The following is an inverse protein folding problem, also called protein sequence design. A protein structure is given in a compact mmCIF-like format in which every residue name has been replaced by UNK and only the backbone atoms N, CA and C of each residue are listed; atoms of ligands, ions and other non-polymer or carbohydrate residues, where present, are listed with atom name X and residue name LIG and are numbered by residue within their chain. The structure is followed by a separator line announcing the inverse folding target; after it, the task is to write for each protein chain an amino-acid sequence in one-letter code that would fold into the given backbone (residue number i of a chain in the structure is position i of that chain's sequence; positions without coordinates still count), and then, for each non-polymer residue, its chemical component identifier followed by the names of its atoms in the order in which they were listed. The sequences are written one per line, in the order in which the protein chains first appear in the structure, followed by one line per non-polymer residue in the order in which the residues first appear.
data_IF_462420295832
#
_entry.id   IF_462420295832
#
_cell.length_a   1.000
_cell.length_b   1.000
_cell.length_c   1.000
_cell.angle_alpha   90.00
_cell.angle_beta   90.00
_cell.angle_gamma   90.00
#
_symmetry.space_group_name_H-M   'P 1'
#
loop_
_entity.id
_entity.type
_entity.pdbx_description
1 polymer ?
#
# COMPACT_ATOMS: atom_id res chain seq x y z
N UNK A 1 3.82 10.69 -21.28
CA UNK A 1 3.63 9.43 -21.16
C UNK A 1 3.44 8.16 -22.12
N UNK A 2 2.58 8.24 -22.86
CA UNK A 2 2.28 7.25 -23.90
C UNK A 2 3.42 7.28 -24.83
N UNK A 3 3.99 8.34 -24.96
CA UNK A 3 5.46 7.86 -26.13
C UNK A 3 6.51 7.49 -26.06
N UNK A 4 6.44 7.47 -23.87
CA UNK A 4 7.60 6.92 -23.21
C UNK A 4 7.46 5.28 -23.11
N UNK A 5 6.38 4.56 -22.81
CA UNK A 5 5.68 3.36 -22.64
C UNK A 5 6.25 2.79 -23.93
N UNK A 6 5.81 3.13 -25.05
CA UNK A 6 6.24 2.49 -26.33
C UNK A 6 7.60 2.24 -26.90
N UNK A 7 8.30 3.31 -26.28
CA UNK A 7 9.89 3.52 -26.73
C UNK A 7 10.64 2.03 -25.54
N UNK A 8 9.74 2.07 -24.82
CA UNK A 8 10.03 1.03 -23.87
C UNK A 8 9.75 -0.34 -24.47
N UNK A 9 8.73 -0.77 -24.56
CA UNK A 9 7.89 -1.60 -25.37
C UNK A 9 8.62 -2.61 -26.49
N UNK A 10 9.04 -1.48 -27.63
CA UNK A 10 9.48 -1.64 -28.15
C UNK A 10 11.44 -1.80 -28.17
N UNK A 11 12.01 -1.71 -26.67
CA UNK A 11 12.99 -2.19 -26.87
C UNK A 11 13.26 -3.56 -26.22
N UNK A 12 12.22 -3.95 -24.81
CA UNK A 12 12.51 -4.74 -24.22
C UNK A 12 11.12 -6.20 -24.38
N UNK A 13 10.20 -5.84 -25.19
CA UNK A 13 8.96 -6.70 -25.11
C UNK A 13 8.21 -6.65 -23.94
N UNK A 14 8.24 -5.85 -23.05
CA UNK A 14 7.62 -5.84 -21.78
C UNK A 14 5.70 -5.79 -22.45
N UNK A 15 5.34 -6.48 -22.31
CA UNK A 15 4.36 -6.40 -22.53
C UNK A 15 2.85 -5.65 -21.47
N UNK A 16 3.33 -6.13 -20.24
CA UNK A 16 2.91 -5.88 -19.13
C UNK A 16 2.81 -3.80 -18.95
N UNK A 17 3.53 -3.58 -19.92
CA UNK A 17 3.70 -1.77 -19.54
C UNK A 17 2.99 -1.42 -20.13
N UNK A 18 1.77 -2.28 -20.94
CA UNK A 18 0.45 -1.44 -21.53
C UNK A 18 -0.87 -1.36 -20.44
N UNK A 19 -0.39 -1.98 -19.44
CA UNK A 19 -1.41 -1.99 -18.34
C UNK A 19 -0.89 -1.35 -17.02
N UNK A 20 -0.16 -0.24 -17.72
CA UNK A 20 -0.05 1.06 -16.56
C UNK A 20 -0.19 2.52 -17.43
N UNK A 21 -1.44 2.76 -16.42
CA UNK A 21 -1.76 4.10 -16.54
C UNK A 21 -1.19 4.80 -15.54
N UNK A 22 -1.34 6.21 -15.86
CA UNK A 22 -1.10 7.42 -14.93
C UNK A 22 -2.21 7.90 -14.40
N UNK A 23 -2.46 8.13 -13.28
CA UNK A 23 -3.75 8.29 -12.35
C UNK A 23 -3.71 9.27 -11.16
N UNK A 24 -3.84 10.04 -10.74
CA UNK A 24 -4.17 10.89 -9.56
C UNK A 24 -4.63 10.01 -8.20
N UNK A 25 -4.48 9.84 -7.07
CA UNK A 25 -5.10 9.37 -6.20
C UNK A 25 -5.58 10.49 -5.09
N UNK A 26 -6.71 10.21 -4.69
CA UNK A 26 -7.40 11.01 -3.84
C UNK A 26 -7.36 10.19 -2.37
N UNK A 27 -6.82 9.70 -1.77
CA UNK A 27 -6.96 8.64 -0.94
C UNK A 27 -7.74 9.08 0.20
N UNK A 28 -8.53 10.31 0.81
CA UNK A 28 -9.23 10.62 1.70
C UNK A 28 -8.35 10.20 3.30
N UNK A 29 -9.98 10.37 3.91
CA UNK A 29 -9.48 10.24 5.41
C UNK A 29 -8.68 8.45 5.63
N UNK A 30 -7.67 8.32 6.25
CA UNK A 30 -7.11 7.29 6.38
C UNK A 30 -6.83 7.39 8.21
N UNK A 31 -6.69 5.67 8.42
CA UNK A 31 -6.00 5.42 9.80
C UNK A 31 -4.36 4.78 9.12
N UNK A 32 -3.62 4.97 9.72
CA UNK A 32 -1.98 4.24 9.36
C UNK A 32 -1.38 3.88 10.48
N UNK A 33 -0.77 2.92 10.18
CA UNK A 33 0.14 2.02 11.48
C UNK A 33 1.78 2.00 10.55
N UNK A 34 2.54 2.06 10.98
CA UNK A 34 3.96 1.92 10.78
C UNK A 34 4.30 -0.03 11.51
N UNK A 35 4.21 -0.95 9.87
CA UNK A 35 4.68 -2.25 10.86
C UNK A 35 5.88 -2.36 10.59
N UNK A 36 6.90 -3.21 11.66
CA UNK A 36 8.33 -3.40 11.45
C UNK A 36 7.79 -4.71 11.98
N UNK A 37 8.42 -5.73 11.03
CA UNK A 37 8.68 -6.85 11.05
C UNK A 37 8.51 -7.33 9.90
N UNK A 38 8.31 -8.94 9.84
CA UNK A 38 7.65 -9.62 8.92
C UNK A 38 6.21 -9.77 8.39
N UNK A 39 6.01 -9.51 6.91
CA UNK A 39 4.94 -9.56 6.37
C UNK A 39 3.15 -10.62 7.19
N UNK A 40 4.23 -11.46 7.07
CA UNK A 40 3.23 -12.48 8.22
C UNK A 40 2.88 -12.04 9.70
N UNK A 41 3.05 -11.21 9.91
CA UNK A 41 2.67 -10.22 11.27
C UNK A 41 2.18 -9.47 11.15
N UNK A 42 1.77 -8.50 10.15
CA UNK A 42 0.85 -7.58 9.63
C UNK A 42 -0.60 -8.00 10.45
N UNK A 43 -1.17 -9.29 9.95
CA UNK A 43 -2.31 -9.36 10.74
C UNK A 43 -2.32 -8.95 12.65
N UNK A 44 -1.54 -8.61 13.36
CA UNK A 44 -1.38 -8.00 14.28
C UNK A 44 -1.50 -6.75 14.87
N UNK A 45 -1.05 -6.00 13.61
CA UNK A 45 -1.06 -4.52 13.07
C UNK A 45 -2.46 -4.10 13.12
N UNK A 46 -3.26 -4.60 12.09
CA UNK A 46 -4.09 -4.65 11.61
C UNK A 46 -5.05 -5.05 12.31
N UNK A 47 -5.64 -6.04 13.67
CA UNK A 47 -6.02 -6.01 14.47
C UNK A 47 -6.18 -4.50 15.48
N UNK A 48 -5.42 -4.12 15.82
CA UNK A 48 -4.98 -2.76 16.63
C UNK A 48 -5.39 -1.88 15.93
N UNK A 49 -5.20 -1.40 14.40
CA UNK A 49 -6.06 -0.93 13.33
C UNK A 49 -7.71 -0.35 13.84
N UNK A 50 -8.14 -2.01 13.56
CA UNK A 50 -9.77 -2.59 13.61
C UNK A 50 -9.97 -1.81 14.88
N UNK A 51 -9.62 -2.14 16.19
CA UNK A 51 -9.83 -1.90 17.07
C UNK A 51 -9.98 -0.06 17.44
N UNK A 52 -9.04 0.41 16.78
CA UNK A 52 -8.93 1.76 16.83
C UNK A 52 -10.19 2.27 15.81
N UNK A 53 -10.23 1.79 15.17
CA UNK A 53 -11.38 2.32 13.63
C UNK A 53 -12.70 2.13 14.70
N UNK A 54 -13.03 0.53 15.30
CA UNK A 54 -14.30 0.58 16.15
C UNK A 54 -14.00 1.55 17.13
N UNK A 55 -13.33 1.98 18.07
CA UNK A 55 -13.47 2.70 19.54
C UNK A 55 -13.79 4.28 18.87
N UNK A 56 -13.23 4.59 17.57
CA UNK A 56 -13.26 6.39 16.71
C UNK A 56 -14.53 6.09 16.34
N UNK A 57 -15.64 5.58 16.03
CA UNK A 57 -16.74 5.26 15.45
C UNK A 57 -16.60 5.10 13.88
N UNK A 58 -15.53 4.74 13.42
CA UNK A 58 -15.59 4.77 11.79
C UNK A 58 -15.17 3.64 11.59
N UNK A 59 -15.48 3.42 10.13
CA UNK A 59 -15.41 2.63 9.16
C UNK A 59 -14.74 2.28 7.97
N UNK A 60 -14.40 1.17 7.18
CA UNK A 60 -13.22 0.88 6.23
C UNK A 60 -14.38 1.82 5.31
N UNK A 61 -13.33 2.33 4.01
CA UNK A 61 -14.22 3.17 3.14
C UNK A 61 -12.75 3.01 2.09
N UNK A 62 -12.61 1.67 1.58
CA UNK A 62 -11.93 1.65 0.51
C UNK A 62 -10.89 0.54 0.83
N UNK A 63 -9.75 0.50 -0.79
CA UNK A 63 -8.89 -0.72 -0.31
C UNK A 63 -7.72 -0.52 0.60
N UNK A 64 -7.09 -1.74 1.24
CA UNK A 64 -5.87 -1.08 1.97
C UNK A 64 -4.93 -1.12 0.95
N UNK A 65 -4.33 -0.06 1.50
CA UNK A 65 -3.08 0.25 0.83
C UNK A 65 -1.40 0.01 1.75
N UNK A 66 -0.81 -0.38 1.04
CA UNK A 66 0.51 -0.83 1.82
C UNK A 66 1.67 -0.20 0.80
N UNK A 67 2.38 0.81 1.65
CA UNK A 67 3.68 1.70 1.58
C UNK A 67 5.08 0.77 1.71
N UNK A 68 5.68 0.02 1.16
CA UNK A 68 7.01 -0.61 1.20
C UNK A 68 7.82 0.47 1.24
N UNK A 69 8.58 0.90 2.57
CA UNK A 69 9.96 1.52 2.76
C UNK A 69 10.97 0.62 2.65
N UNK A 70 11.05 -0.36 2.78
CA UNK A 70 12.01 -1.34 3.22
C UNK A 70 12.28 -1.90 1.48
N UNK A 71 13.30 -2.35 0.67
CA UNK A 71 13.66 -3.37 -0.11
C UNK A 71 13.52 -4.71 0.31
N UNK A 72 12.67 -5.75 0.48
CA UNK A 72 12.43 -6.67 1.00
C UNK A 72 13.64 -8.10 0.49
N UNK A 73 14.21 -7.76 -0.21
CA UNK A 73 15.77 -8.25 -0.74
C UNK A 73 16.83 -8.00 -0.24
N UNK A 74 17.08 -6.38 0.47
CA UNK A 74 17.79 -6.30 1.38
C UNK A 74 18.05 -6.30 2.71
N UNK A 75 16.96 -5.91 2.94
CA UNK A 75 16.29 -5.55 4.36
C UNK A 75 16.04 -6.89 5.00
N UNK A 76 16.81 -7.49 6.15
CA UNK A 76 16.17 -8.36 7.04
C UNK A 76 14.89 -8.30 7.64
N UNK A 77 14.04 -9.69 7.84
CA UNK A 77 12.52 -9.33 7.68
C UNK A 77 12.13 -8.54 9.17
N UNK A 78 12.93 -8.41 9.72
CA UNK A 78 12.90 -7.88 11.70
C UNK A 78 13.06 -6.73 11.31
N UNK A 79 13.86 -5.72 10.36
CA UNK A 79 13.86 -4.84 10.30
C UNK A 79 12.80 -4.23 9.29
N UNK A 80 12.40 -4.76 8.44
CA UNK A 80 11.63 -4.22 7.25
C UNK A 80 10.07 -3.22 8.08
N UNK A 81 10.19 -2.28 7.35
CA UNK A 81 9.34 -1.31 7.32
C UNK A 81 8.13 -1.48 6.56
N UNK A 82 6.83 -1.02 6.32
CA UNK A 82 5.60 -1.02 5.95
C UNK A 82 4.54 -0.52 6.49
N UNK A 83 4.24 0.52 5.94
CA UNK A 83 2.93 1.67 6.35
C UNK A 83 1.67 0.27 5.78
N UNK A 84 0.68 0.41 6.83
CA UNK A 84 -0.32 -0.25 6.32
C UNK A 84 -1.39 1.28 6.31
N UNK A 85 -1.96 0.95 5.78
CA UNK A 85 -2.72 2.45 5.75
C UNK A 85 -4.67 1.87 5.25
N UNK A 86 -5.54 1.96 5.76
CA UNK A 86 -6.54 1.94 5.64
C UNK A 86 -7.72 3.10 5.49
N UNK A 87 -8.66 3.74 4.36
CA UNK A 87 -8.96 4.48 4.28
C UNK A 87 -10.35 4.44 5.07
N UNK A 88 -10.95 5.51 5.36
CA UNK A 88 -12.05 5.60 6.70
C UNK A 88 -13.02 6.36 6.37
N UNK A 89 -14.05 6.29 6.26
CA UNK A 89 -15.29 7.36 7.19
C UNK A 89 -15.85 7.36 8.63
N UNK A 90 -16.62 8.23 8.76
CA UNK A 90 -17.66 7.88 9.86
C UNK A 90 -18.90 6.87 9.45
N UNK A 91 -19.06 6.17 10.90
CA UNK A 91 -20.15 5.21 11.15
C UNK A 91 -21.34 6.13 10.94
#
# INVERSE_FOLDING_TARGET
MRKEQFALFKKKRLRQIEAVSFETLAEGECIQFLHIGPYSTEPASLEKMYAFMHQHGLAQNGRHHLIYLSDPRKAAPDKRKTILRLPVKGK
#
